data_IF_074020935213
#
_entry.id   IF_074020935213
#
_cell.length_a   1.000
_cell.length_b   1.000
_cell.length_c   1.000
_cell.angle_alpha   90.00
_cell.angle_beta   90.00
_cell.angle_gamma   90.00
#
_symmetry.space_group_name_H-M   'P 1'
#
loop_
_entity.id
_entity.type
_entity.pdbx_description
1 polymer ?
#
# COMPACT_ATOMS: atom_id res chain seq x y z
N UNK A 1 -22.24 -4.15 15.93
CA UNK A 1 -21.84 -3.93 15.12
C UNK A 1 -22.42 -2.94 14.28
N UNK A 2 -22.19 -1.40 14.56
CA UNK A 2 -22.99 -0.10 13.65
C UNK A 2 -22.25 -0.17 12.04
N UNK A 3 -23.46 0.00 11.09
CA UNK A 3 -23.07 0.11 9.46
C UNK A 3 -23.20 1.52 9.32
N UNK A 4 -21.98 1.67 8.32
CA UNK A 4 -21.93 3.33 7.96
C UNK A 4 -22.12 3.31 6.75
N UNK A 5 -22.84 4.30 6.07
CA UNK A 5 -22.11 4.86 4.36
C UNK A 5 -20.92 5.40 4.40
N UNK A 6 -20.47 4.96 3.11
CA UNK A 6 -19.08 6.11 3.18
C UNK A 6 -18.72 6.31 1.50
N UNK A 7 -18.81 7.50 1.34
CA UNK A 7 -18.19 8.32 -0.25
C UNK A 7 -17.40 8.13 -0.30
N UNK A 8 -16.87 6.49 -1.28
CA UNK A 8 -15.42 7.38 -1.70
C UNK A 8 -15.67 7.99 -3.15
N UNK A 9 -15.10 8.92 -3.23
CA UNK A 9 -14.77 9.64 -4.43
C UNK A 9 -13.97 9.21 -5.88
N UNK A 10 -13.82 9.27 -7.15
CA UNK A 10 -12.81 9.39 -7.87
C UNK A 10 -12.13 10.41 -7.95
N UNK A 11 -10.66 9.94 -7.99
CA UNK A 11 -9.80 10.89 -7.95
C UNK A 11 -8.73 11.42 -9.00
N UNK A 12 -9.46 10.88 -10.46
CA UNK A 12 -9.24 11.19 -11.58
C UNK A 12 -8.70 12.56 -12.08
N UNK A 13 -9.66 13.33 -11.76
CA UNK A 13 -9.78 14.60 -12.09
C UNK A 13 -8.73 15.69 -11.01
N UNK A 14 -8.61 15.08 -9.99
CA UNK A 14 -7.60 15.73 -9.07
C UNK A 14 -6.27 15.45 -8.92
N UNK A 15 -6.20 14.60 -9.76
CA UNK A 15 -4.29 13.31 -10.02
C UNK A 15 -2.92 14.78 -9.73
N UNK A 16 -3.37 15.56 -10.27
CA UNK A 16 -1.82 16.66 -10.07
C UNK A 16 -2.05 17.29 -9.06
N UNK A 17 -3.29 17.39 -8.22
CA UNK A 17 -3.39 17.87 -6.97
C UNK A 17 -2.48 17.30 -6.14
N UNK A 18 -2.87 15.86 -6.05
CA UNK A 18 -2.69 15.06 -5.23
C UNK A 18 -1.24 14.98 -4.67
N UNK A 19 -0.45 14.99 -3.34
CA UNK A 19 0.73 14.75 -3.25
C UNK A 19 0.93 13.53 -1.63
N UNK A 20 1.92 12.87 -2.08
CA UNK A 20 2.13 11.97 -0.69
C UNK A 20 2.40 13.08 0.89
N UNK A 21 2.65 14.22 0.63
CA UNK A 21 3.16 14.98 1.57
C UNK A 21 2.06 15.79 2.39
N UNK A 22 0.93 15.90 1.42
CA UNK A 22 -0.28 16.69 2.03
C UNK A 22 -1.29 15.70 2.09
N UNK A 23 -1.88 14.80 0.84
CA UNK A 23 -3.30 14.28 1.08
C UNK A 23 -2.23 12.75 1.88
N UNK A 24 -0.89 12.46 1.70
CA UNK A 24 -0.47 10.96 1.76
C UNK A 24 -0.50 9.94 1.33
N UNK A 25 -1.09 10.11 -0.10
CA UNK A 25 -1.25 9.57 -1.52
C UNK A 25 -1.18 9.96 -2.68
N UNK A 26 -0.87 9.36 -3.77
CA UNK A 26 0.01 9.99 -5.04
C UNK A 26 -0.53 9.05 -5.93
N UNK A 27 -1.10 9.64 -7.68
CA UNK A 27 -1.08 8.01 -8.19
C UNK A 27 0.17 8.71 -9.52
N UNK A 28 1.35 7.55 -9.89
CA UNK A 28 2.31 7.64 -10.57
C UNK A 28 2.03 7.28 -11.72
N UNK A 29 2.14 7.35 -13.01
CA UNK A 29 2.07 7.11 -14.27
C UNK A 29 3.67 6.53 -14.69
N UNK A 30 3.84 5.26 -14.42
CA UNK A 30 4.94 4.29 -15.01
C UNK A 30 4.82 3.17 -15.38
N UNK A 31 5.81 2.89 -16.32
CA UNK A 31 5.58 1.31 -16.82
C UNK A 31 6.44 0.85 -15.93
N UNK A 32 6.43 -0.19 -15.37
CA UNK A 32 6.93 -1.64 -14.70
C UNK A 32 7.09 -2.66 -14.88
N UNK A 33 8.50 -3.01 -15.47
CA UNK A 33 8.55 -4.11 -16.33
C UNK A 33 7.84 -5.74 -15.85
N UNK A 34 8.49 -5.67 -14.38
CA UNK A 34 7.50 -7.17 -13.65
C UNK A 34 6.25 -6.87 -13.82
N UNK A 35 5.55 -6.11 -13.81
CA UNK A 35 4.12 -6.61 -14.16
C UNK A 35 3.47 -7.67 -15.17
N UNK A 36 4.65 -7.67 -15.86
CA UNK A 36 3.81 -8.89 -16.93
C UNK A 36 4.57 -10.51 -16.30
N UNK A 37 5.76 -10.34 -15.46
CA UNK A 37 6.36 -11.28 -14.91
C UNK A 37 4.54 -12.43 -14.22
N UNK A 38 5.07 -13.61 -14.71
CA UNK A 38 4.13 -14.82 -14.05
C UNK A 38 4.44 -15.04 -12.62
N UNK A 39 5.69 -15.56 -12.75
CA UNK A 39 6.17 -16.42 -11.54
C UNK A 39 6.60 -15.43 -10.34
N UNK A 40 5.38 -15.86 -9.45
CA UNK A 40 5.89 -14.65 -8.24
C UNK A 40 6.74 -14.30 -7.36
N UNK A 41 7.96 -15.31 -7.44
CA UNK A 41 9.32 -15.22 -7.42
C UNK A 41 10.56 -14.13 -7.68
N UNK A 42 10.68 -14.70 -9.13
CA UNK A 42 10.85 -13.25 -10.20
C UNK A 42 9.90 -12.17 -10.40
N UNK A 43 8.58 -11.82 -10.29
CA UNK A 43 8.35 -10.94 -10.54
C UNK A 43 8.42 -10.03 -9.04
N UNK A 44 8.14 -10.48 -7.76
CA UNK A 44 8.83 -9.68 -6.55
C UNK A 44 10.50 -9.28 -6.86
N UNK A 45 11.24 -10.05 -7.31
CA UNK A 45 13.16 -9.42 -7.22
C UNK A 45 13.09 -8.80 -8.30
N UNK A 46 11.86 -8.74 -9.55
CA UNK A 46 12.30 -7.43 -10.22
C UNK A 46 11.38 -6.27 -10.14
N UNK A 47 10.69 -6.93 -9.73
CA UNK A 47 9.75 -5.51 -8.89
C UNK A 47 10.36 -4.34 -7.82
N UNK A 48 11.05 -5.24 -7.27
CA UNK A 48 11.82 -4.40 -5.92
C UNK A 48 13.62 -4.08 -6.60
N UNK A 49 13.79 -4.85 -7.49
CA UNK A 49 15.13 -4.33 -8.39
C UNK A 49 14.43 -3.02 -8.69
N UNK A 50 13.45 -2.66 -9.91
CA UNK A 50 13.12 -1.48 -10.47
C UNK A 50 12.63 -0.74 -9.40
N UNK A 51 11.97 -0.83 -8.24
CA UNK A 51 11.19 -0.05 -7.44
C UNK A 51 12.04 0.62 -6.55
N UNK A 52 12.96 0.21 -6.47
CA UNK A 52 13.89 0.91 -4.82
C UNK A 52 14.47 1.86 -5.39
N UNK A 53 15.50 1.81 -6.87
CA UNK A 53 15.61 3.49 -7.60
C UNK A 53 15.10 4.17 -7.61
N UNK A 54 13.78 3.86 -8.26
CA UNK A 54 12.70 5.02 -8.69
C UNK A 54 11.96 5.90 -7.38
N UNK A 55 11.86 4.80 -5.96
CA UNK A 55 11.83 5.46 -4.86
C UNK A 55 12.71 6.17 -4.36
N UNK A 56 13.95 5.94 -4.29
CA UNK A 56 15.49 6.74 -3.71
C UNK A 56 14.88 7.95 -4.49
N UNK A 57 14.91 8.15 -6.01
CA UNK A 57 15.20 9.45 -6.87
C UNK A 57 13.82 10.28 -6.62
N UNK A 58 12.24 9.81 -6.94
CA UNK A 58 11.24 9.91 -5.79
C UNK A 58 11.07 11.11 -4.85
N UNK A 59 11.93 10.71 -4.19
CA UNK A 59 11.67 11.25 -2.68
C UNK A 59 12.87 11.84 -2.22
N UNK A 60 13.75 11.89 -2.92
CA UNK A 60 15.64 12.61 -2.95
C UNK A 60 16.26 12.00 -1.64
N UNK A 61 15.89 10.46 -1.75
CA UNK A 61 16.31 10.11 -0.19
C UNK A 61 17.58 9.59 -0.18
N UNK A 62 18.43 9.08 1.13
CA UNK A 62 19.39 8.67 1.04
C UNK A 62 19.95 7.40 0.56
N UNK A 63 18.67 6.65 1.13
CA UNK A 63 18.65 5.28 1.10
C UNK A 63 17.41 4.33 0.65
N UNK A 64 16.98 3.12 0.55
CA UNK A 64 16.05 2.78 0.50
C UNK A 64 16.38 1.32 0.54
N UNK A 65 15.34 0.45 1.31
CA UNK A 65 15.37 -0.87 2.06
C UNK A 65 13.93 -1.55 1.56
N UNK A 66 13.72 -1.99 0.26
CA UNK A 66 12.30 -3.02 0.61
C UNK A 66 12.26 -4.01 1.31
N UNK A 67 11.04 -3.98 2.08
CA UNK A 67 10.38 -5.07 2.97
C UNK A 67 10.22 -6.67 1.88
N UNK A 68 11.16 -7.21 1.72
CA UNK A 68 11.29 -8.77 0.68
C UNK A 68 9.74 -9.57 1.14
N UNK A 69 9.99 -9.60 2.33
CA UNK A 69 8.89 -10.40 2.67
C UNK A 69 7.51 -9.38 2.68
N UNK A 70 7.16 -8.28 2.00
CA UNK A 70 5.90 -7.96 2.09
C UNK A 70 5.74 -7.30 1.15
N UNK A 71 6.51 -8.12 0.10
CA UNK A 71 5.94 -7.65 -1.64
C UNK A 71 4.80 -8.63 -1.83
N UNK A 72 3.55 -8.14 -1.93
CA UNK A 72 2.93 -9.20 -2.02
C UNK A 72 1.95 -9.48 -3.47
N UNK A 73 1.14 -10.31 -3.43
CA UNK A 73 0.32 -10.57 -4.54
C UNK A 73 -0.83 -10.89 -3.98
N UNK A 74 -2.24 -10.19 -4.51
CA UNK A 74 -3.38 -10.35 -4.08
C UNK A 74 -4.23 -10.40 -5.52
N UNK A 75 -4.73 -11.71 -5.26
CA UNK A 75 -5.73 -12.13 -6.31
C UNK A 75 -6.88 -12.92 -5.89
N UNK A 76 -8.09 -11.70 -6.03
CA UNK A 76 -9.30 -11.93 -5.71
C UNK A 76 -10.30 -12.94 -6.41
N UNK A 77 -10.90 -13.92 -6.13
CA UNK A 77 -12.36 -14.24 -6.99
C UNK A 77 -11.92 -14.90 -8.24
N UNK A 78 -10.90 -15.05 -9.08
CA UNK A 78 -10.53 -15.23 -10.33
C UNK A 78 -11.41 -17.01 -10.29
N UNK A 79 -11.94 -17.28 -11.91
CA UNK A 79 -12.76 -18.35 -11.65
C UNK A 79 -11.45 -19.64 -11.80
N UNK A 80 -10.56 -18.90 -11.24
CA UNK A 80 -9.50 -20.21 -11.37
C UNK A 80 -8.68 -20.32 -10.10
N UNK A 81 -8.95 -19.19 -9.10
CA UNK A 81 -8.21 -19.16 -7.67
C UNK A 81 -6.51 -18.94 -8.03
N UNK A 82 -5.61 -18.99 -7.28
CA UNK A 82 -4.55 -18.91 -7.19
C UNK A 82 -4.19 -20.43 -7.23
N UNK A 83 -3.51 -20.71 -8.41
CA UNK A 83 -2.53 -22.19 -8.87
C UNK A 83 -1.97 -22.74 -7.68
N UNK A 84 -1.97 -23.76 -7.95
CA UNK A 84 -0.85 -24.85 -6.47
C UNK A 84 0.40 -23.91 -5.88
N UNK A 85 1.40 -23.36 -7.35
CA UNK A 85 2.82 -22.83 -7.18
C UNK A 85 2.47 -21.55 -6.39
N UNK A 86 1.04 -20.91 -7.10
CA UNK A 86 1.41 -19.36 -6.11
C UNK A 86 0.84 -19.69 -4.82
N UNK A 87 0.01 -21.06 -4.42
CA UNK A 87 -0.42 -21.17 -3.04
C UNK A 87 1.16 -21.78 -2.23
N UNK A 88 2.10 -22.32 -2.71
CA UNK A 88 3.07 -22.80 -1.83
C UNK A 88 4.02 -21.97 -1.92
N UNK A 89 4.06 -20.44 -2.75
CA UNK A 89 5.30 -19.49 -2.59
C UNK A 89 4.87 -18.19 -1.06
N UNK A 90 3.81 -18.30 -0.60
CA UNK A 90 3.06 -17.91 0.29
C UNK A 90 3.03 -15.93 -0.42
N UNK A 91 3.59 -15.65 -1.43
CA UNK A 91 3.57 -14.30 -1.49
C UNK A 91 2.16 -14.40 -2.58
N UNK A 92 1.31 -14.94 -2.26
CA UNK A 92 -0.10 -14.94 -3.42
C UNK A 92 -1.21 -14.95 -2.13
N UNK A 93 -2.03 -13.96 -2.07
CA UNK A 93 -3.43 -14.11 -1.02
C UNK A 93 -4.40 -13.97 -1.67
N UNK A 94 -5.20 -14.53 -1.21
CA UNK A 94 -6.53 -14.13 -2.11
C UNK A 94 -7.50 -13.41 -1.85
N UNK A 95 -7.50 -12.69 -0.13
CA UNK A 95 -8.55 -11.76 0.38
C UNK A 95 -7.80 -10.56 -0.13
N UNK A 96 -9.13 -9.56 0.16
CA UNK A 96 -8.88 -7.86 -0.24
C UNK A 96 -8.79 -7.62 1.54
N UNK A 97 -7.54 -6.84 1.89
CA UNK A 97 -7.70 -5.87 3.10
C UNK A 97 -8.72 -4.94 3.06
N UNK A 98 -9.96 -5.60 3.70
CA UNK A 98 -11.66 -4.82 3.37
C UNK A 98 -11.73 -3.55 4.57
N UNK A 99 -10.57 -3.76 5.72
CA UNK A 99 -10.91 -3.12 6.96
C UNK A 99 -10.13 -1.65 6.50
N UNK A 100 -10.65 -0.75 7.22
CA UNK A 100 -9.82 0.77 6.92
C UNK A 100 -8.86 0.69 7.90
N UNK A 101 -7.29 0.61 7.45
CA UNK A 101 -6.46 0.78 8.34
C UNK A 101 -5.15 1.51 7.78
N UNK A 102 -4.16 1.80 8.81
CA UNK A 102 -2.87 2.22 9.03
C UNK A 102 -2.09 1.04 9.27
N UNK A 103 -1.08 0.76 8.30
CA UNK A 103 -0.29 -0.74 8.44
C UNK A 103 0.68 -0.20 9.69
N UNK A 104 1.06 0.55 9.89
CA UNK A 104 1.97 0.97 11.25
C UNK A 104 1.83 2.56 11.73
N UNK A 105 1.24 1.74 13.30
CA UNK A 105 1.65 2.86 14.65
C UNK A 105 2.88 3.27 14.45
N UNK A 106 3.07 4.70 15.20
CA UNK A 106 4.42 5.46 15.10
C UNK A 106 5.87 4.21 15.88
N UNK A 107 5.35 3.76 16.58
CA UNK A 107 6.22 2.94 17.82
C UNK A 107 7.13 1.67 16.87
N UNK A 108 5.54 1.37 15.37
CA UNK A 108 6.23 -0.03 14.41
C UNK A 108 7.22 0.59 13.32
N UNK A 109 6.88 1.45 13.24
CA UNK A 109 7.72 2.44 12.06
C UNK A 109 9.33 1.65 12.11
N UNK A 110 9.72 2.60 12.80
CA UNK A 110 11.79 2.33 13.13
C UNK A 110 11.74 0.70 13.66
N UNK A 111 10.93 0.63 14.81
CA UNK A 111 10.89 -1.48 14.88
C UNK A 111 11.09 -2.11 13.43
N UNK A 112 10.29 -2.26 12.91
CA UNK A 112 9.83 -3.04 11.68
C UNK A 112 11.13 -2.29 10.43
N UNK A 113 11.42 -1.39 10.47
CA UNK A 113 12.73 -1.07 9.15
C UNK A 113 14.09 -1.85 10.42
N UNK A 114 14.05 -1.12 11.19
CA UNK A 114 15.41 -1.92 12.25
C UNK A 114 15.36 -3.70 11.90
N UNK A 115 14.28 -4.52 11.88
CA UNK A 115 14.05 -5.65 11.92
C UNK A 115 14.54 -6.41 9.97
N UNK A 116 13.94 -5.07 9.31
CA UNK A 116 14.28 -5.91 7.66
C UNK A 116 15.34 -5.72 7.65
N UNK A 117 16.21 -4.53 8.04
CA UNK A 117 17.56 -4.47 7.90
C UNK A 117 18.91 -5.45 8.36
N UNK A 118 17.88 -5.83 10.05
CA UNK A 118 18.87 -7.18 10.26
C UNK A 118 18.82 -8.20 9.70
N UNK A 119 17.33 -8.65 8.89
CA UNK A 119 17.01 -10.20 8.00
C UNK A 119 17.64 -9.90 7.11
N UNK A 120 18.13 -8.53 6.33
CA UNK A 120 18.72 -8.29 5.44
C UNK A 120 20.50 -8.73 5.66
N UNK A 121 20.58 -8.25 6.83
CA UNK A 121 22.04 -8.39 6.69
C UNK A 121 22.40 -7.10 6.74
N UNK A 122 21.83 -5.46 6.97
CA UNK A 122 22.30 -4.16 6.68
C UNK A 122 22.31 -4.20 7.48
N UNK A 123 23.82 -2.71 7.71
CA UNK A 123 23.88 -2.56 9.44
C UNK A 123 23.12 -1.30 9.51
N UNK A 124 22.91 -1.41 10.63
CA UNK A 124 21.68 -0.12 11.16
C UNK A 124 22.82 1.02 11.20
N UNK A 125 22.25 2.48 10.43
CA UNK A 125 22.98 3.28 10.20
C UNK A 125 21.85 4.61 11.28
N UNK A 126 22.34 5.40 11.71
CA UNK A 126 21.73 6.99 12.14
C UNK A 126 20.74 7.61 10.62
N UNK A 127 19.90 7.95 10.72
CA UNK A 127 19.09 8.76 10.17
C UNK A 127 18.64 9.52 10.28
N UNK A 128 18.55 10.91 10.09
CA UNK A 128 17.43 11.94 10.48
C UNK A 128 16.03 12.14 9.76
N UNK A 129 15.44 11.66 9.37
CA UNK A 129 14.16 11.12 8.80
C UNK A 129 14.20 9.11 8.42
N UNK A 130 12.73 8.88 9.13
CA UNK A 130 12.19 7.77 8.27
C UNK A 130 11.07 7.27 7.83
N UNK A 131 10.80 7.48 6.55
CA UNK A 131 9.79 7.09 5.94
C UNK A 131 9.13 5.88 5.49
N UNK A 132 7.81 4.83 5.90
CA UNK A 132 7.38 4.04 5.17
C UNK A 132 6.33 4.30 3.78
N UNK A 133 7.52 3.96 3.00
CA UNK A 133 6.10 4.25 1.63
C UNK A 133 5.56 2.90 1.29
N UNK A 134 4.39 2.99 0.60
CA UNK A 134 3.85 1.57 -0.36
C UNK A 134 3.28 1.97 -1.67
N UNK A 135 3.20 0.78 -2.23
CA UNK A 135 2.72 0.94 -3.54
C UNK A 135 2.09 -0.08 -3.66
N UNK A 136 0.77 0.56 -4.18
CA UNK A 136 -0.01 -0.52 -5.20
C UNK A 136 -0.93 -0.24 -6.12
N UNK A 137 0.02 -1.57 -7.12
CA UNK A 137 -0.31 -1.81 -8.32
C UNK A 137 -1.32 -2.60 -8.61
N UNK A 138 -2.22 -2.21 -10.06
CA UNK A 138 -2.97 -2.85 -10.44
C UNK A 138 -2.52 -3.98 -11.80
N UNK A 139 -2.47 -5.05 -11.58
CA UNK A 139 -2.26 -5.92 -12.51
C UNK A 139 -2.90 -6.97 -13.29
N UNK A 140 -4.21 -6.70 -12.97
CA UNK A 140 -5.40 -7.34 -13.61
C UNK A 140 -6.13 -5.95 -14.17
N UNK A 141 -6.34 -6.46 -15.75
CA UNK A 141 -7.09 -5.08 -16.43
C UNK A 141 -8.07 -4.52 -16.27
N UNK A 142 -8.63 -2.96 -15.81
CA UNK A 142 -9.80 -2.67 -15.75
C UNK A 142 -10.83 -2.75 -15.85
N UNK A 143 -12.03 -2.54 -15.22
CA UNK A 143 -12.06 -1.96 -14.03
C UNK A 143 -12.17 -2.90 -13.14
N UNK A 144 -11.00 -2.84 -12.04
CA UNK A 144 -11.65 -4.08 -10.98
C UNK A 144 -12.42 -3.74 -10.35
N UNK A 145 -13.00 -5.06 -9.42
CA UNK A 145 -13.78 -5.65 -8.35
C UNK A 145 -13.70 -5.13 -7.36
N UNK A 146 -12.43 -5.21 -7.16
CA UNK A 146 -11.68 -4.82 -5.39
C UNK A 146 -10.76 -4.13 -5.21
N UNK A 147 -10.88 -2.55 -6.40
CA UNK A 147 -9.67 -1.48 -6.16
C UNK A 147 -9.29 -1.21 -4.42
N UNK A 148 -8.39 -0.06 -4.16
CA UNK A 148 -7.73 0.29 -3.17
C UNK A 148 -8.85 1.96 -2.92
N UNK A 149 -8.98 2.39 -1.95
CA UNK A 149 -9.28 3.15 -1.61
C UNK A 149 -8.60 4.08 -0.83
N UNK A 150 -8.15 5.42 -0.36
CA UNK A 150 -7.13 6.16 0.47
C UNK A 150 -7.77 7.32 0.90
N UNK A 151 -7.86 7.23 2.54
CA UNK A 151 -8.72 8.72 3.03
C UNK A 151 -7.18 9.46 2.63
N UNK A 152 -7.74 10.90 2.55
CA UNK A 152 -6.78 11.92 2.73
C UNK A 152 -6.51 12.21 4.10
N UNK A 153 -5.10 12.24 4.55
CA UNK A 153 -4.91 11.91 5.91
C UNK A 153 -4.85 14.09 6.62
N UNK A 154 -5.56 14.39 6.20
CA UNK A 154 -5.95 15.75 6.29
C UNK A 154 -7.13 15.97 6.86
N UNK A 155 -7.88 14.73 6.72
CA UNK A 155 -9.86 14.59 7.08
C UNK A 155 -9.57 13.77 8.50
N UNK A 156 -8.52 13.11 8.85
CA UNK A 156 -8.22 12.30 10.04
C UNK A 156 -7.90 12.72 10.81
N UNK A 157 -8.71 12.33 12.48
CA UNK A 157 -8.15 13.02 13.82
C UNK A 157 -7.77 12.04 14.55
N UNK A 158 -7.06 12.57 15.26
CA UNK A 158 -6.28 11.59 16.29
C UNK A 158 -7.71 10.62 17.41
N UNK A 159 -8.41 10.96 17.31
CA UNK A 159 -9.64 10.43 18.08
C UNK A 159 -10.29 9.70 17.19
N UNK A 160 -10.03 9.23 15.59
CA UNK A 160 -10.77 8.51 15.22
C UNK A 160 -9.61 6.85 14.90
N UNK A 161 -8.35 7.23 15.36
CA UNK A 161 -7.53 6.14 15.14
C UNK A 161 -7.40 5.23 16.95
N UNK A 162 -7.75 3.83 16.61
CA UNK A 162 -7.38 2.95 17.68
C UNK A 162 -6.31 1.93 17.09
N UNK A 163 -5.47 2.37 18.16
CA UNK A 163 -4.10 1.79 18.23
C UNK A 163 -4.67 -0.12 18.32
N UNK A 164 -4.03 -1.14 17.63
CA UNK A 164 -4.82 -2.47 17.13
C UNK A 164 -3.20 -2.94 16.85
N UNK A 165 -3.38 -4.40 16.71
CA UNK A 165 -1.93 -5.34 16.55
C UNK A 165 -1.95 -5.94 15.33
N UNK A 166 -1.05 -5.94 14.23
CA UNK A 166 -1.28 -6.99 13.35
C UNK A 166 -0.40 -8.28 13.91
N UNK A 167 -0.83 -9.32 13.64
CA UNK A 167 -0.35 -10.34 14.39
C UNK A 167 -0.65 -11.82 12.50
N UNK A 168 0.59 -11.81 12.09
CA UNK A 168 0.46 -12.74 10.82
C UNK A 168 2.10 -12.82 10.45
N UNK A 169 2.30 -13.99 9.49
CA UNK A 169 3.40 -14.56 8.95
C UNK A 169 4.42 -14.39 10.13
N UNK A 170 4.39 -14.76 10.90
CA UNK A 170 5.09 -14.76 11.97
C UNK A 170 5.68 -13.26 12.29
N UNK A 171 4.73 -12.11 12.28
CA UNK A 171 5.21 -10.59 12.58
C UNK A 171 4.58 -9.93 13.42
N UNK A 172 4.66 -9.74 14.13
CA UNK A 172 3.43 -8.60 15.20
C UNK A 172 4.11 -7.29 15.47
N UNK A 173 3.15 -6.25 15.13
CA UNK A 173 3.31 -4.78 15.52
C UNK A 173 2.17 -4.37 15.55
N UNK A 174 2.07 -3.00 15.95
CA UNK A 174 1.18 -2.19 16.43
C UNK A 174 0.66 -1.16 15.29
N UNK A 175 -0.49 -1.22 14.80
CA UNK A 175 -1.09 -0.88 13.44
C UNK A 175 -2.28 -0.12 14.29
N UNK A 176 -3.07 0.95 13.32
CA UNK A 176 -4.64 1.73 13.36
C UNK A 176 -5.50 1.08 12.69
N UNK A 177 -6.55 1.11 13.26
CA UNK A 177 -7.63 0.71 12.81
C UNK A 177 -8.37 1.99 12.83
N UNK A 178 -9.34 2.59 11.83
CA UNK A 178 -10.01 3.85 11.70
C UNK A 178 -11.43 3.61 12.15
N UNK A 179 -11.90 4.71 13.38
CA UNK A 179 -13.33 4.84 13.61
C UNK A 179 -14.17 5.44 12.48
N UNK A 180 -15.46 4.99 12.02
CA UNK A 180 -15.91 6.27 11.14
C UNK A 180 -16.10 7.63 11.37
N UNK A 181 -15.94 8.71 10.53
CA UNK A 181 -16.38 9.98 10.62
C UNK A 181 -16.57 10.06 9.34
N UNK A 182 -17.84 11.49 9.26
CA UNK A 182 -18.59 11.71 7.97
C UNK A 182 -17.64 12.68 7.70
N UNK A 183 -16.38 13.12 8.14
CA UNK A 183 -15.20 14.27 7.85
C UNK A 183 -14.58 13.81 6.93
N UNK A 184 -13.96 12.28 6.92
CA UNK A 184 -13.06 11.56 6.10
C UNK A 184 -13.39 11.54 4.51
N UNK A 185 -12.58 12.26 3.76
CA UNK A 185 -12.52 12.59 2.64
C UNK A 185 -11.69 10.85 1.80
N UNK A 186 -12.46 10.41 1.09
CA UNK A 186 -12.15 8.72 0.63
C UNK A 186 -11.90 9.05 -0.54
N UNK A 187 -10.91 8.79 -1.63
CA UNK A 187 -10.74 8.96 -3.19
C UNK A 187 -10.09 6.91 -3.66
N UNK A 188 -10.60 7.19 -4.73
CA UNK A 188 -9.47 6.20 -5.08
C UNK A 188 -9.73 6.02 -7.01
N UNK A 189 -8.88 5.39 -7.37
CA UNK A 189 -8.56 5.65 -8.90
C UNK A 189 -9.04 4.48 -9.86
N UNK A 190 -10.57 4.99 -10.11
CA UNK A 190 -10.58 4.07 -11.40
C UNK A 190 -10.32 3.82 -12.61
N UNK A 191 -10.49 2.75 -13.31
CA UNK A 191 -9.79 1.83 -14.38
C UNK A 191 -7.87 2.45 -14.61
N UNK A 192 -7.53 1.73 -13.18
CA UNK A 192 -6.35 1.53 -13.28
C UNK A 192 -5.47 0.59 -14.15
N UNK A 193 -4.55 0.93 -15.03
CA UNK A 193 -3.71 -0.01 -15.75
C UNK A 193 -2.55 -0.50 -14.96
N UNK A 194 -1.59 -1.54 -15.56
CA UNK A 194 -0.37 -2.01 -15.34
C UNK A 194 0.55 -0.28 -15.57
N UNK A 195 0.43 0.47 -16.47
CA UNK A 195 1.39 1.53 -16.28
C UNK A 195 1.34 2.45 -15.54
N UNK A 196 0.79 2.18 -14.64
CA UNK A 196 0.69 3.15 -13.26
C UNK A 196 -0.26 2.39 -12.12
N UNK A 197 0.82 3.11 -10.82
CA UNK A 197 0.60 2.49 -9.07
C UNK A 197 0.34 3.74 -8.36
N UNK A 198 -0.61 3.24 -7.69
CA UNK A 198 -0.38 4.47 -6.07
C UNK A 198 0.27 4.25 -5.30
N UNK A 199 1.33 5.32 -5.05
CA UNK A 199 1.92 5.49 -4.06
C UNK A 199 1.36 6.42 -2.73
N UNK A 200 1.38 5.71 -1.48
CA UNK A 200 1.10 5.70 -0.07
C UNK A 200 1.66 5.70 1.20
N UNK A 201 1.63 6.92 1.87
CA UNK A 201 2.95 6.68 3.00
C UNK A 201 2.33 5.92 3.80
N UNK A 202 2.72 5.12 4.73
CA UNK A 202 2.49 4.05 5.96
C UNK A 202 3.03 4.89 7.03
N UNK A 203 3.93 5.29 7.19
CA UNK A 203 4.66 5.98 8.87
C UNK A 203 5.58 7.23 8.05
N UNK A 204 5.41 7.88 9.26
CA UNK A 204 6.71 8.92 8.94
C UNK A 204 7.38 9.67 10.58
N UNK A 205 8.30 9.40 10.36
CA UNK A 205 9.09 9.96 11.85
C UNK A 205 9.02 11.70 11.88
N UNK A 206 8.92 12.33 11.02
CA UNK A 206 8.55 13.84 10.76
C UNK A 206 7.13 13.95 11.16
N UNK A 207 6.77 14.16 12.56
CA UNK A 207 5.28 14.20 12.40
C UNK A 207 4.34 15.54 12.27
N UNK A 208 5.61 16.88 11.38
CA UNK A 208 4.88 17.99 10.69
C UNK A 208 4.80 17.24 9.09
N UNK A 209 5.18 15.93 8.46
CA UNK A 209 4.78 15.50 6.95
C UNK A 209 4.35 14.33 7.54
N UNK A 210 3.57 13.58 8.45
CA UNK A 210 2.89 12.78 8.78
C UNK A 210 1.73 12.52 8.64
N UNK A 211 0.48 12.47 7.32
CA UNK A 211 -0.71 12.40 7.02
C UNK A 211 -0.75 11.46 6.75
N UNK A 212 -1.37 11.07 7.95
CA UNK A 212 -2.10 9.45 8.61
C UNK A 212 -3.26 9.20 7.51
N UNK A 213 -2.48 8.43 6.23
CA UNK A 213 -3.21 7.58 5.42
C UNK A 213 -4.10 6.59 5.14
N UNK A 214 -4.87 6.62 5.94
CA UNK A 214 -5.97 5.31 6.01
C UNK A 214 -6.53 4.82 4.68
N UNK A 215 -6.61 3.39 4.57
CA UNK A 215 -6.85 2.94 3.09
C UNK A 215 -7.65 1.87 3.32
N UNK A 216 -8.10 1.03 2.61
CA UNK A 216 -8.99 -0.08 2.59
C UNK A 216 -9.40 -0.95 0.71
N UNK A 217 -9.80 -2.05 0.72
CA UNK A 217 -10.28 -2.61 -0.43
C UNK A 217 -11.80 -2.43 -0.17
N UNK A 218 -12.34 -2.20 -1.46
CA UNK A 218 -13.88 -1.93 -1.33
C UNK A 218 -14.56 -2.66 -2.30
N UNK A 219 -15.35 -3.41 -2.30
CA UNK A 219 -16.37 -3.52 -3.61
C UNK A 219 -16.61 -2.97 -4.24
N UNK A 220 -16.10 -2.41 -5.81
CA UNK A 220 -17.01 -1.57 -6.79
C UNK A 220 -17.60 -2.42 -7.46
N UNK A 221 -19.06 -1.67 -6.36
CA UNK A 221 -20.32 -2.58 -6.83
C UNK A 221 -20.52 -1.70 -8.45
N UNK A 222 -20.17 -0.29 -8.97
CA UNK A 222 -20.02 -0.01 -10.11
C UNK A 222 -19.72 -0.42 -11.21
N UNK A 223 -18.30 -1.26 -10.73
CA UNK A 223 -17.65 -1.82 -12.39
C UNK A 223 -18.41 -3.25 -12.47
N UNK A 224 -19.67 -3.73 -11.41
CA UNK A 224 -20.80 -4.81 -12.54
C UNK A 224 -21.58 -4.61 -13.66
N UNK A 225 -21.65 -5.52 -14.74
CA UNK A 225 -21.50 -6.65 -14.63
C UNK A 225 -19.72 -7.17 -14.95
N UNK A 226 -19.35 -5.73 -15.36
CA UNK A 226 -18.09 -5.85 -16.13
C UNK A 226 -16.68 -6.26 -15.42
N UNK A 227 -16.86 -6.14 -14.33
CA UNK A 227 -15.69 -6.31 -13.11
C UNK A 227 -14.94 -6.87 -13.71
N UNK A 228 -13.72 -6.91 -13.43
CA UNK A 228 -12.66 -7.82 -13.47
C UNK A 228 -12.41 -8.41 -12.21
N UNK A 229 -11.75 -9.41 -12.19
CA UNK A 229 -11.17 -10.11 -10.31
C UNK A 229 -10.23 -9.45 -10.75
N UNK A 230 -9.53 -8.42 -9.49
CA UNK A 230 -8.26 -7.86 -9.08
C UNK A 230 -7.15 -9.12 -9.34
N UNK A 231 -6.55 -8.37 -9.43
CA UNK A 231 -4.90 -9.06 -9.72
C UNK A 231 -4.11 -7.66 -9.43
N UNK A 232 -3.69 -7.38 -7.89
CA UNK A 232 -2.45 -6.52 -8.42
C UNK A 232 -1.00 -7.19 -7.22
N UNK A 233 0.05 -6.10 -7.30
CA UNK A 233 1.18 -5.71 -5.60
C UNK A 233 1.05 -5.53 -5.20
N UNK A 234 1.40 -5.36 -4.01
CA UNK A 234 1.99 -4.53 -2.84
C UNK A 234 2.93 -4.31 -2.37
N UNK A 235 3.76 -3.35 -2.42
CA UNK A 235 5.14 -3.36 -1.74
C UNK A 235 5.15 -2.28 -1.01
N UNK A 236 6.18 -2.38 -0.23
CA UNK A 236 6.51 -1.68 1.61
C UNK A 236 7.98 -1.31 1.02
N UNK A 237 8.59 0.18 1.32
CA UNK A 237 9.92 0.88 1.14
C UNK A 237 10.27 1.59 2.58
N UNK A 238 11.04 0.90 3.14
CA UNK A 238 11.69 2.10 4.27
C UNK A 238 13.14 3.35 3.76
N UNK A 239 12.43 4.37 4.05
CA UNK A 239 12.64 5.40 2.82
C UNK A 239 13.86 6.52 4.35
N UNK A 240 15.14 6.32 4.14
CA UNK A 240 15.95 7.53 4.92
C UNK A 240 16.65 8.42 4.07
N UNK A 241 16.97 9.55 5.38
CA UNK A 241 17.33 10.50 4.81
C UNK A 241 18.33 10.33 6.25
N UNK A 242 19.57 11.52 5.87
CA UNK A 242 20.89 12.02 6.53
C UNK A 242 20.52 13.12 7.44
#
# INVERSE_FOLDING_TARGET
MVSYNVTIRDARSIVSELSIEREGFALIQKKVSATSERDPEVMRDRYVEEMVPFIRDYFNASWVVAKRDAVVIRAVGGRSGPSAAEKSSGLVRPYPAGFAHIDYAPIAGPVMAAREDQLQGIPIRAYSRLMIIQTWHALSEPPQDFPLAFCDGNSVVDTDLVESVFSGYGIRHKTWLVHYSPLHRWYYFPEMSSDEFALFKGFDSDDAYNPRSPHAAFDNRRAYPNAKPRRSVEARFFVYYE
#
